data_IF_392965313900
#
_entry.id   IF_392965313900
#
_cell.length_a   1.000
_cell.length_b   1.000
_cell.length_c   1.000
_cell.angle_alpha   90.00
_cell.angle_beta   90.00
_cell.angle_gamma   90.00
#
_symmetry.space_group_name_H-M   'P 1'
#
loop_
_entity.id
_entity.type
_entity.pdbx_description
1 polymer ?
#
# COMPACT_ATOMS: atom_id res chain seq x y z
N UNK A 1 -48.74 -28.28 -19.56
CA UNK A 1 -47.39 -28.61 -19.83
C UNK A 1 -46.40 -27.65 -20.26
N UNK A 2 -47.24 -26.68 -19.96
CA UNK A 2 -46.08 -25.06 -20.78
C UNK A 2 -45.50 -24.75 -19.02
N UNK A 3 -46.39 -24.73 -17.78
CA UNK A 3 -45.83 -24.11 -16.48
C UNK A 3 -44.70 -25.22 -16.12
N UNK A 4 -44.67 -26.53 -16.38
CA UNK A 4 -43.40 -27.18 -16.19
C UNK A 4 -42.01 -26.80 -16.71
N UNK A 5 -42.04 -26.57 -18.38
CA UNK A 5 -41.50 -25.57 -19.00
C UNK A 5 -40.37 -24.82 -18.91
N UNK A 6 -41.22 -23.98 -18.30
CA UNK A 6 -41.20 -22.18 -17.91
C UNK A 6 -40.57 -22.63 -16.63
N UNK A 7 -40.71 -23.47 -15.58
CA UNK A 7 -39.99 -23.91 -14.62
C UNK A 7 -38.85 -24.42 -14.38
N UNK A 8 -38.50 -25.53 -15.10
CA UNK A 8 -37.23 -25.97 -15.84
C UNK A 8 -36.34 -24.93 -16.81
N UNK A 9 -36.97 -23.87 -17.40
CA UNK A 9 -35.99 -23.28 -17.94
C UNK A 9 -35.51 -22.18 -16.87
N UNK A 10 -36.09 -21.80 -16.08
CA UNK A 10 -36.03 -20.57 -15.19
C UNK A 10 -34.93 -21.46 -13.94
N UNK A 11 -34.61 -22.69 -13.69
CA UNK A 11 -33.81 -23.71 -12.67
C UNK A 11 -32.72 -23.82 -13.75
N UNK A 12 -32.27 -23.86 -15.07
CA UNK A 12 -31.25 -23.91 -15.85
C UNK A 12 -30.77 -22.59 -16.24
N UNK A 13 -31.75 -21.02 -16.12
CA UNK A 13 -30.69 -20.00 -16.05
C UNK A 13 -30.35 -19.89 -14.92
N UNK A 14 -30.62 -20.13 -13.47
CA UNK A 14 -30.29 -20.22 -12.21
C UNK A 14 -28.46 -21.19 -12.18
N UNK A 15 -28.88 -22.04 -12.95
CA UNK A 15 -27.43 -22.48 -13.23
C UNK A 15 -26.16 -22.36 -13.93
N UNK A 16 -26.39 -20.90 -14.33
CA UNK A 16 -25.62 -20.06 -15.16
C UNK A 16 -24.88 -18.94 -14.53
N UNK A 17 -25.50 -18.77 -13.19
CA UNK A 17 -24.64 -17.58 -12.90
C UNK A 17 -22.86 -17.84 -12.44
N UNK A 18 -22.02 -16.51 -13.77
CA UNK A 18 -20.54 -17.09 -13.65
C UNK A 18 -20.11 -17.27 -12.14
N UNK A 19 -19.96 -18.53 -11.84
CA UNK A 19 -18.90 -18.48 -10.18
C UNK A 19 -17.71 -17.71 -10.91
N UNK A 20 -17.45 -16.91 -10.56
CA UNK A 20 -15.95 -16.19 -10.96
C UNK A 20 -14.99 -16.92 -10.15
N UNK A 21 -14.57 -17.52 -10.31
CA UNK A 21 -13.52 -18.62 -9.16
C UNK A 21 -12.60 -17.40 -8.58
N UNK A 22 -12.88 -17.51 -7.22
CA UNK A 22 -11.45 -16.59 -6.63
C UNK A 22 -10.30 -17.11 -6.86
N UNK A 23 -9.43 -16.32 -7.31
CA UNK A 23 -8.19 -16.51 -7.79
C UNK A 23 -7.38 -16.51 -6.03
N UNK A 24 -7.69 -15.56 -5.38
CA UNK A 24 -7.39 -15.75 -4.04
C UNK A 24 -8.17 -15.16 -3.19
N UNK A 25 -8.06 -14.83 -1.77
CA UNK A 25 -9.01 -13.79 -0.82
C UNK A 25 -7.41 -13.46 0.53
N UNK A 26 -7.77 -12.26 0.23
CA UNK A 26 -7.32 -11.78 2.10
C UNK A 26 -8.37 -11.62 2.72
N UNK A 27 -7.70 -12.59 3.45
CA UNK A 27 -8.64 -13.12 5.35
C UNK A 27 -8.13 -11.52 5.93
N UNK A 28 -7.09 -11.40 5.94
CA UNK A 28 -6.86 -9.95 6.73
C UNK A 28 -5.93 -9.02 6.15
N UNK A 29 -6.22 -7.52 6.18
CA UNK A 29 -4.92 -6.66 5.78
C UNK A 29 -5.02 -5.79 7.12
N UNK A 30 -3.93 -5.46 7.57
CA UNK A 30 -3.55 -4.48 8.34
C UNK A 30 -2.37 -3.33 8.04
N UNK A 31 -2.69 -2.20 7.74
CA UNK A 31 -1.46 -1.31 7.84
C UNK A 31 -1.95 0.00 9.13
N UNK A 32 -0.75 0.47 8.91
CA UNK A 32 -0.56 1.51 10.16
C UNK A 32 0.27 2.63 9.82
N UNK A 33 0.23 3.33 10.34
CA UNK A 33 1.17 4.76 9.87
C UNK A 33 1.07 5.53 11.71
N UNK A 34 2.40 5.51 11.97
CA UNK A 34 2.59 6.26 13.81
C UNK A 34 3.82 6.88 13.03
N UNK A 35 3.46 8.35 14.12
CA UNK A 35 4.26 9.85 14.49
C UNK A 35 4.55 9.33 15.62
N UNK A 36 6.24 9.53 15.70
CA UNK A 36 6.56 9.44 16.93
C UNK A 36 6.93 11.12 17.60
N UNK A 37 6.85 10.94 18.67
CA UNK A 37 7.43 12.81 19.48
C UNK A 37 8.47 12.94 18.80
N UNK A 38 9.87 11.90 18.26
CA UNK A 38 10.72 13.16 17.79
C UNK A 38 10.96 13.16 16.43
N UNK A 39 10.03 12.42 15.73
CA UNK A 39 9.46 12.80 14.23
C UNK A 39 9.97 11.69 13.34
N UNK A 40 10.27 10.27 14.32
CA UNK A 40 10.16 8.95 13.51
C UNK A 40 9.00 8.70 13.32
N UNK A 41 8.70 7.78 11.72
CA UNK A 41 7.67 7.76 11.35
C UNK A 41 7.86 6.24 11.17
N UNK A 42 6.96 4.91 11.46
CA UNK A 42 6.46 3.77 11.09
C UNK A 42 5.29 3.77 10.83
N UNK A 43 5.97 2.69 9.17
CA UNK A 43 4.82 2.35 8.49
C UNK A 43 4.82 0.64 8.92
N UNK A 44 3.66 -0.05 8.97
CA UNK A 44 3.28 -1.43 9.28
C UNK A 44 2.41 -1.97 8.25
N UNK A 45 2.74 -3.25 7.92
CA UNK A 45 1.86 -3.43 6.98
C UNK A 45 1.61 -4.80 7.42
N UNK A 46 0.81 -5.43 8.00
CA UNK A 46 0.49 -7.39 8.17
C UNK A 46 -0.79 -8.04 6.68
N UNK A 47 -0.28 -8.82 6.54
CA UNK A 47 -1.56 -9.40 5.44
C UNK A 47 -1.46 -10.71 5.42
N UNK A 48 -2.76 -11.41 5.53
CA UNK A 48 -2.85 -12.81 5.46
C UNK A 48 -3.67 -13.20 3.85
N UNK A 49 -3.43 -13.96 3.49
CA UNK A 49 -3.48 -14.40 1.72
C UNK A 49 -3.86 -15.49 1.69
N UNK A 50 -4.64 -16.44 1.94
CA UNK A 50 -5.17 -17.76 0.81
C UNK A 50 -5.34 -17.60 -0.53
N UNK A 51 -4.88 -18.57 -1.24
CA UNK A 51 -4.49 -18.57 -2.56
C UNK A 51 -5.34 -19.99 -3.26
N UNK A 52 -6.44 -19.95 -4.00
CA UNK A 52 -7.11 -20.68 -4.79
C UNK A 52 -6.95 -21.28 -5.64
N UNK A 53 -5.80 -20.50 -6.66
CA UNK A 53 -5.45 -20.91 -7.89
C UNK A 53 -3.92 -21.11 -8.51
N UNK A 54 -3.62 -21.74 -9.11
CA UNK A 54 -1.90 -21.81 -9.58
C UNK A 54 -1.58 -20.32 -10.25
N UNK A 55 -2.96 -19.49 -10.69
CA UNK A 55 -2.44 -18.42 -11.51
C UNK A 55 -2.25 -17.25 -10.21
N UNK A 56 -2.92 -17.05 -9.34
CA UNK A 56 -2.69 -16.82 -7.53
C UNK A 56 -1.21 -17.13 -7.32
N UNK A 57 -0.70 -18.13 -7.26
CA UNK A 57 0.54 -18.85 -6.41
C UNK A 57 1.84 -18.23 -7.35
N UNK A 58 1.65 -18.54 -9.09
CA UNK A 58 2.66 -18.07 -9.67
C UNK A 58 2.71 -17.02 -10.49
N UNK A 59 1.70 -16.35 -10.32
CA UNK A 59 2.28 -14.94 -11.17
C UNK A 59 1.44 -13.64 -10.30
N UNK A 60 0.73 -13.72 -9.37
CA UNK A 60 0.21 -12.55 -8.29
C UNK A 60 0.57 -12.41 -7.08
N UNK A 61 0.69 -13.16 -6.57
CA UNK A 61 0.93 -13.33 -5.21
C UNK A 61 2.20 -14.13 -4.90
N UNK A 62 2.94 -15.37 -5.81
CA UNK A 62 3.76 -15.57 -5.09
C UNK A 62 5.23 -15.11 -4.45
N UNK A 63 5.53 -13.71 -5.10
CA UNK A 63 6.15 -12.59 -4.53
C UNK A 63 5.45 -10.93 -3.63
N UNK A 64 6.40 -10.51 -3.12
CA UNK A 64 5.68 -9.36 -2.56
C UNK A 64 7.17 -8.42 -2.80
N UNK A 65 6.79 -7.34 -3.00
CA UNK A 65 7.38 -6.60 -3.51
C UNK A 65 7.36 -5.24 -2.27
N UNK A 66 8.74 -4.78 -1.38
CA UNK A 66 8.85 -3.56 -0.42
C UNK A 66 9.68 -3.03 -0.81
N UNK A 67 9.53 -1.29 -1.39
CA UNK A 67 9.85 -0.15 -1.55
C UNK A 67 10.75 0.49 -0.60
N UNK A 68 11.28 0.37 -0.59
CA UNK A 68 12.71 1.58 0.96
C UNK A 68 13.93 2.40 0.01
N UNK A 69 14.10 3.69 0.86
CA UNK A 69 15.21 4.13 0.80
C UNK A 69 16.28 3.96 1.85
N UNK A 70 17.22 3.13 1.82
CA UNK A 70 17.99 2.99 3.11
C UNK A 70 18.69 3.81 3.64
N UNK A 71 18.79 4.98 2.78
CA UNK A 71 19.65 6.36 3.66
C UNK A 71 18.56 6.61 4.54
N UNK A 72 17.26 6.47 4.52
CA UNK A 72 16.73 7.52 5.59
C UNK A 72 15.56 6.26 5.82
N UNK A 73 15.43 5.20 5.81
CA UNK A 73 14.18 4.12 6.00
C UNK A 73 15.35 2.39 6.60
N UNK A 74 14.72 2.18 7.22
CA UNK A 74 15.01 0.46 7.47
C UNK A 74 13.90 -0.37 7.15
N UNK A 75 13.39 -1.29 6.78
CA UNK A 75 13.03 -2.31 6.59
C UNK A 75 13.21 -3.07 7.76
N UNK A 76 12.23 -3.65 8.29
CA UNK A 76 12.05 -5.04 9.04
C UNK A 76 10.95 -6.25 8.75
N UNK A 77 11.50 -7.32 8.32
CA UNK A 77 10.36 -8.37 8.13
C UNK A 77 9.98 -8.86 9.68
N UNK A 78 8.81 -8.98 10.51
CA UNK A 78 8.86 -9.54 11.32
C UNK A 78 8.01 -10.92 11.39
N UNK A 79 7.49 -11.84 10.25
CA UNK A 79 7.24 -12.64 10.42
C UNK A 79 7.15 -12.98 8.21
N UNK A 80 7.22 -13.77 7.89
CA UNK A 80 7.16 -14.30 6.60
C UNK A 80 7.10 -15.77 6.44
N UNK A 81 5.68 -16.72 6.04
CA UNK A 81 5.72 -18.26 6.48
C UNK A 81 4.61 -18.11 5.54
N UNK A 82 4.93 -19.65 5.50
CA UNK A 82 3.50 -19.74 4.22
C UNK A 82 2.77 -21.11 5.25
N UNK A 83 1.19 -20.92 5.71
CA UNK A 83 0.83 -22.15 6.21
C UNK A 83 0.07 -22.99 4.79
N UNK A 84 0.32 -24.59 5.12
CA UNK A 84 0.11 -25.17 3.92
C UNK A 84 -1.36 -26.04 3.88
N UNK A 85 -2.10 -26.43 3.46
CA UNK A 85 -3.44 -26.69 3.66
C UNK A 85 -3.49 -28.00 4.61
N UNK A 86 -2.52 -28.66 4.97
CA UNK A 86 -2.49 -29.73 5.81
C UNK A 86 -2.16 -28.78 7.65
N UNK A 87 -2.22 -27.20 7.16
CA UNK A 87 -1.05 -26.65 8.95
C UNK A 87 0.54 -26.57 9.05
N UNK A 88 0.84 -27.55 8.17
CA UNK A 88 2.42 -27.58 8.35
C UNK A 88 2.91 -26.16 8.11
N UNK A 89 3.88 -24.94 7.99
CA UNK A 89 4.04 -24.03 8.65
C UNK A 89 6.07 -24.40 8.05
N UNK A 90 5.65 -23.61 6.71
CA UNK A 90 7.06 -23.14 5.84
C UNK A 90 6.92 -21.85 5.87
N UNK A 91 8.52 -21.41 6.47
CA UNK A 91 9.17 -20.25 7.00
C UNK A 91 9.86 -19.87 5.32
N UNK A 92 9.52 -18.70 5.13
CA UNK A 92 10.17 -18.05 4.36
C UNK A 92 12.14 -18.09 4.50
N UNK A 93 12.85 -18.44 3.87
CA UNK A 93 14.27 -18.60 4.01
C UNK A 93 15.09 -17.54 3.64
N UNK A 94 15.98 -16.92 4.42
CA UNK A 94 16.84 -15.84 4.47
C UNK A 94 17.07 -16.08 2.62
N UNK A 95 17.60 -16.93 2.35
CA UNK A 95 17.95 -17.02 0.55
C UNK A 95 16.82 -16.85 -0.42
N UNK A 96 15.61 -16.17 0.39
CA UNK A 96 14.51 -16.08 -0.19
C UNK A 96 14.00 -14.68 -0.45
N UNK A 97 14.60 -13.96 0.53
CA UNK A 97 14.28 -12.06 0.49
C UNK A 97 15.73 -11.85 -0.28
N UNK A 98 15.09 -11.34 -1.09
CA UNK A 98 16.36 -10.56 -2.02
C UNK A 98 16.10 -9.29 -2.39
N UNK A 99 16.82 -8.33 -1.66
CA UNK A 99 16.99 -6.56 -2.66
C UNK A 99 17.58 -6.51 -3.82
N UNK A 100 17.18 -5.52 -4.72
CA UNK A 100 16.84 -5.44 -5.83
C UNK A 100 16.63 -3.88 -6.31
N UNK A 101 17.15 -3.64 -6.85
CA UNK A 101 16.49 -1.73 -7.42
C UNK A 101 15.45 -2.11 -8.22
N UNK A 102 14.39 -1.62 -7.69
CA UNK A 102 12.88 -1.56 -8.48
C UNK A 102 13.11 -1.09 -9.82
N UNK A 103 12.01 -1.64 -10.35
CA UNK A 103 12.15 -1.62 -11.71
C UNK A 103 11.67 -0.15 -12.46
N UNK A 104 11.00 0.35 -11.95
CA UNK A 104 10.62 1.64 -12.56
C UNK A 104 11.62 2.81 -11.79
N UNK A 105 13.25 2.48 -11.49
CA UNK A 105 13.85 3.05 -10.88
C UNK A 105 14.78 2.77 -12.10
N UNK A 106 15.04 1.82 -12.92
CA UNK A 106 15.77 1.31 -13.78
C UNK A 106 16.60 1.94 -14.57
N UNK A 107 15.50 3.03 -15.29
CA UNK A 107 15.99 4.23 -16.23
C UNK A 107 16.13 5.34 -15.94
N UNK A 108 16.06 5.74 -14.41
CA UNK A 108 16.33 6.59 -13.52
C UNK A 108 16.87 6.85 -12.43
N UNK A 109 18.54 7.38 -12.75
CA UNK A 109 19.72 6.97 -12.04
C UNK A 109 19.35 8.00 -10.84
N UNK A 110 18.47 8.87 -10.48
CA UNK A 110 18.54 9.80 -9.59
C UNK A 110 17.09 8.94 -8.38
N UNK A 111 17.42 7.95 -8.62
CA UNK A 111 16.91 7.20 -7.97
C UNK A 111 17.19 6.01 -7.58
N UNK A 112 18.10 5.52 -8.08
CA UNK A 112 19.29 4.81 -7.70
C UNK A 112 19.50 4.11 -6.62
N UNK A 113 19.28 4.72 -5.16
CA UNK A 113 19.51 4.90 -3.83
C UNK A 113 17.99 3.57 -3.27
N UNK A 114 17.19 3.76 -4.12
CA UNK A 114 15.97 2.88 -3.90
C UNK A 114 16.07 1.54 -3.46
N UNK A 115 16.15 0.75 -2.80
CA UNK A 115 16.08 -0.50 -2.99
C UNK A 115 14.48 -0.99 -2.63
N UNK A 116 14.22 -2.58 -3.53
CA UNK A 116 12.92 -3.30 -3.67
C UNK A 116 13.27 -4.38 -2.75
N UNK A 117 12.78 -4.58 -1.71
CA UNK A 117 12.74 -6.11 -1.20
C UNK A 117 12.30 -6.84 -1.70
N UNK A 118 12.81 -8.07 -2.35
CA UNK A 118 11.48 -9.00 -2.76
C UNK A 118 11.67 -10.33 -1.95
N UNK A 119 10.24 -10.53 -1.42
CA UNK A 119 10.03 -11.68 -0.35
C UNK A 119 9.70 -13.01 -1.17
N UNK A 120 10.02 -13.91 -1.48
CA UNK A 120 9.58 -15.02 -2.56
C UNK A 120 9.05 -16.07 -0.90
N UNK A 121 7.50 -15.78 -1.51
CA UNK A 121 7.25 -16.89 -0.79
C UNK A 121 7.27 -18.50 -1.11
N UNK A 122 7.52 -19.14 -0.08
CA UNK A 122 8.16 -20.80 -0.43
C UNK A 122 6.86 -21.74 -0.17
N UNK A 123 6.81 -23.10 -0.19
CA UNK A 123 5.81 -23.70 0.18
C UNK A 123 4.34 -23.33 -0.60
N UNK A 124 4.33 -22.82 -1.14
CA UNK A 124 2.64 -22.53 -1.98
C UNK A 124 2.20 -24.16 -2.65
N UNK A 125 1.22 -23.90 -2.35
CA UNK A 125 0.22 -25.11 -2.68
C UNK A 125 -1.34 -24.47 -2.99
N UNK A 126 -2.24 -25.16 -3.60
CA UNK A 126 -3.50 -24.65 -3.60
C UNK A 126 -4.27 -25.05 -2.33
N UNK A 127 -4.83 -23.85 -1.55
CA UNK A 127 -5.47 -23.27 -0.44
C UNK A 127 -4.21 -23.40 0.44
N UNK A 128 -3.30 -23.01 0.20
CA UNK A 128 -2.42 -22.23 1.49
C UNK A 128 -2.59 -21.21 1.46
N UNK A 129 -2.08 -20.68 2.78
CA UNK A 129 -2.30 -18.90 3.38
C UNK A 129 -0.88 -18.49 3.62
N UNK A 130 -0.36 -17.91 2.97
CA UNK A 130 0.79 -16.75 2.73
C UNK A 130 0.58 -15.58 4.51
N UNK A 131 1.53 -15.79 4.87
CA UNK A 131 1.24 -14.50 6.26
C UNK A 131 2.84 -13.36 6.04
N UNK A 132 2.41 -12.02 6.00
CA UNK A 132 3.55 -11.44 5.95
C UNK A 132 3.50 -10.60 7.00
N UNK A 133 3.93 -10.37 7.71
CA UNK A 133 4.34 -8.89 8.40
C UNK A 133 5.72 -8.22 8.53
N UNK A 134 5.35 -6.61 8.09
CA UNK A 134 6.77 -5.99 8.01
C UNK A 134 7.02 -4.34 8.39
N UNK A 135 7.58 -4.18 8.58
CA UNK A 135 7.33 -1.83 8.82
C UNK A 135 8.83 -1.60 8.02
N UNK A 136 8.50 -0.12 7.99
CA UNK A 136 9.50 0.19 7.21
C UNK A 136 9.83 1.40 8.39
N UNK A 137 10.58 1.91 9.29
CA UNK A 137 11.42 2.95 9.87
C UNK A 137 11.80 3.61 9.04
N UNK A 138 11.05 5.39 9.09
CA UNK A 138 11.60 6.24 8.77
C UNK A 138 12.27 7.69 9.65
N UNK A 139 13.59 7.74 9.43
CA UNK A 139 14.10 8.33 10.22
C UNK A 139 13.65 10.07 10.50
N UNK A 140 13.40 10.99 11.89
CA UNK A 140 13.01 12.13 11.68
C UNK A 140 13.60 13.04 10.69
N UNK A 141 12.77 13.87 10.03
CA UNK A 141 13.84 15.19 8.65
C UNK A 141 13.38 14.50 7.92
N UNK A 142 13.50 13.12 7.61
CA UNK A 142 13.38 13.01 6.09
C UNK A 142 11.71 13.29 5.45
N UNK A 143 11.18 13.28 5.87
CA UNK A 143 9.68 13.75 5.37
C UNK A 143 9.19 14.70 6.35
N UNK A 144 8.84 15.46 6.40
CA UNK A 144 7.64 16.40 7.12
C UNK A 144 7.13 16.24 8.52
N UNK A 145 6.36 15.11 8.10
CA UNK A 145 5.51 14.65 8.94
C UNK A 145 4.77 12.94 7.85
N UNK A 146 3.49 12.71 9.04
CA UNK A 146 2.84 11.70 7.68
C UNK A 146 1.95 12.30 6.53
N UNK A 147 2.26 11.75 5.72
CA UNK A 147 1.50 12.40 4.26
C UNK A 147 0.73 10.63 3.25
N UNK A 148 -0.23 10.55 3.32
CA UNK A 148 -0.98 9.41 3.40
C UNK A 148 -2.11 9.80 1.67
N UNK A 149 -1.99 9.55 0.86
CA UNK A 149 -2.94 8.89 -0.04
C UNK A 149 -2.77 7.54 -0.75
N UNK A 150 -3.67 7.09 -0.27
CA UNK A 150 -3.35 5.07 -0.27
C UNK A 150 -5.05 5.35 -0.74
N UNK A 151 -5.15 4.58 -2.17
CA UNK A 151 -6.31 3.69 -2.65
C UNK A 151 -6.11 2.56 -2.67
N UNK A 152 -7.19 2.13 -1.84
CA UNK A 152 -7.57 0.64 -1.56
C UNK A 152 -8.29 -0.29 -2.56
N UNK A 153 -7.00 -0.40 -3.84
CA UNK A 153 -7.36 -1.51 -4.31
C UNK A 153 -6.21 -3.08 -4.23
N UNK A 154 -7.62 -3.75 -4.26
CA UNK A 154 -6.49 -5.12 -4.07
C UNK A 154 -7.45 -6.44 -5.62
N UNK A 155 -6.42 -6.79 -5.96
CA UNK A 155 -7.04 -7.47 -7.23
C UNK A 155 -7.64 -8.58 -6.66
N UNK A 156 -7.90 -9.16 -5.05
CA UNK A 156 -8.50 -10.02 -4.95
C UNK A 156 -9.02 -9.48 -3.21
N UNK A 157 -10.61 -10.26 -3.13
CA UNK A 157 -11.17 -9.55 -2.43
C UNK A 157 -10.59 -9.98 -0.88
N UNK A 158 -10.93 -8.10 0.02
CA UNK A 158 -10.38 -8.55 1.28
C UNK A 158 -11.50 -8.77 2.77
N UNK A 159 -11.74 -9.91 3.40
CA UNK A 159 -12.28 -9.74 4.48
C UNK A 159 -12.07 -8.62 5.09
N UNK A 160 -11.39 -8.64 5.92
CA UNK A 160 -11.04 -7.61 6.66
C UNK A 160 -10.22 -6.74 6.78
N UNK A 161 -9.99 -5.23 6.36
CA UNK A 161 -9.02 -4.30 6.43
C UNK A 161 -8.84 -3.38 7.92
N UNK A 162 -8.16 -3.45 8.14
CA UNK A 162 -7.92 -1.99 9.64
C UNK A 162 -6.60 -1.36 9.36
N UNK A 163 -6.88 -0.20 9.20
CA UNK A 163 -6.53 0.67 9.22
C UNK A 163 -5.96 1.70 10.14
N UNK A 164 -4.87 1.92 10.97
CA UNK A 164 -4.73 2.96 11.61
C UNK A 164 -3.76 4.31 11.51
N UNK A 165 -4.08 5.66 12.17
CA UNK A 165 -2.69 6.34 12.01
C UNK A 165 -3.00 7.00 13.61
N UNK A 166 -2.02 6.94 14.07
CA UNK A 166 -1.24 7.49 15.26
C UNK A 166 -0.10 8.60 15.09
N UNK A 167 -0.77 9.42 16.22
CA UNK A 167 0.27 10.31 16.21
C UNK A 167 0.32 11.25 17.64
N UNK A 168 1.73 11.66 17.98
CA UNK A 168 1.07 12.69 19.30
C UNK A 168 0.07 13.77 19.61
N UNK A 169 -0.57 12.96 20.80
CA UNK A 169 -1.71 14.22 21.35
C UNK A 169 -1.20 15.81 21.27
N UNK A 170 -2.25 16.48 20.00
CA UNK A 170 -2.02 17.95 20.25
C UNK A 170 -1.08 17.94 18.69
N UNK A 171 -0.44 16.91 18.33
CA UNK A 171 -0.62 16.84 16.89
C UNK A 171 -1.97 16.87 15.79
N UNK A 172 -1.56 18.09 14.68
CA UNK A 172 -2.29 18.24 13.67
C UNK A 172 -2.80 16.64 12.66
N UNK A 173 -3.66 16.50 12.62
CA UNK A 173 -4.06 15.12 11.97
C UNK A 173 -5.65 15.56 10.96
N UNK A 174 -5.22 15.87 9.62
CA UNK A 174 -6.86 15.70 8.92
C UNK A 174 -6.52 14.00 8.27
N UNK A 175 -7.59 13.69 8.28
CA UNK A 175 -7.71 12.76 7.18
C UNK A 175 -8.82 12.43 7.16
N UNK A 176 -9.14 11.71 6.06
CA UNK A 176 -10.53 11.17 5.06
C UNK A 176 -10.42 9.87 4.65
N UNK A 177 -11.52 9.47 4.15
CA UNK A 177 -11.84 7.78 3.81
C UNK A 177 -12.41 8.45 2.93
N UNK A 178 -12.41 8.45 1.62
CA UNK A 178 -13.70 9.19 0.63
C UNK A 178 -13.80 7.62 0.55
N UNK A 179 -15.21 7.61 -0.79
CA UNK A 179 -15.66 6.51 -1.79
C UNK A 179 -16.17 5.46 -0.14
N UNK A 180 -16.25 5.44 0.43
CA UNK A 180 -16.35 4.18 1.65
C UNK A 180 -17.20 4.92 2.93
N UNK A 181 -18.41 3.56 3.45
CA UNK A 181 -18.94 4.46 4.70
C UNK A 181 -18.50 4.33 5.63
N UNK A 182 -17.08 3.68 5.51
CA UNK A 182 -16.55 3.31 7.50
C UNK A 182 -16.44 4.66 8.08
N UNK A 183 -17.02 4.55 9.37
CA UNK A 183 -16.43 6.09 9.72
C UNK A 183 -15.05 5.24 10.86
N UNK A 184 -14.32 6.65 11.25
CA UNK A 184 -13.62 6.54 11.73
C UNK A 184 -13.47 6.30 12.95
N UNK A 185 -12.83 5.47 13.96
CA UNK A 185 -12.95 5.60 15.56
C UNK A 185 -11.88 6.46 15.92
N UNK A 186 -11.75 6.64 17.08
CA UNK A 186 -10.69 7.60 17.55
C UNK A 186 -10.73 7.76 19.00
N UNK A 187 -9.39 7.37 19.30
CA UNK A 187 -9.09 6.69 20.89
C UNK A 187 -8.02 7.55 21.40
N UNK A 188 -7.39 8.15 22.57
CA UNK A 188 -6.55 8.41 23.13
C UNK A 188 -6.17 7.85 24.17
N UNK A 189 -4.40 7.52 24.04
CA UNK A 189 -4.15 6.88 25.41
C UNK A 189 -2.38 6.97 25.36
N UNK A 190 -2.00 6.92 26.39
CA UNK A 190 -0.43 7.49 26.82
C UNK A 190 0.11 8.42 26.01
N UNK A 191 -1.04 9.55 25.51
CA UNK A 191 -0.18 10.82 25.03
C UNK A 191 -0.34 10.94 23.35
N UNK A 192 -0.74 9.64 23.12
CA UNK A 192 -1.03 9.55 21.55
C UNK A 192 -2.86 9.69 21.10
N UNK A 193 -2.64 10.09 20.28
CA UNK A 193 -4.35 9.87 19.51
C UNK A 193 -4.31 8.54 18.36
N UNK A 194 -5.04 7.98 18.20
CA UNK A 194 -4.88 6.92 16.99
C UNK A 194 -6.56 7.33 16.17
N UNK A 195 -6.50 7.05 15.13
CA UNK A 195 -7.41 7.26 14.26
C UNK A 195 -7.47 5.89 13.56
N UNK A 196 -8.58 5.40 13.57
CA UNK A 196 -8.91 3.92 12.92
C UNK A 196 -9.96 3.67 12.49
N UNK A 197 -9.71 2.65 11.07
CA UNK A 197 -10.97 2.33 10.18
C UNK A 197 -10.85 0.94 10.32
N UNK A 198 -11.92 0.33 10.67
CA UNK A 198 -11.99 -1.34 9.77
C UNK A 198 -13.01 -1.44 8.72
N UNK A 199 -12.67 -2.03 7.63
CA UNK A 199 -13.95 -2.18 6.51
C UNK A 199 -13.12 -3.91 6.41
N UNK A 200 -15.00 -4.20 5.85
CA UNK A 200 -15.26 -5.65 6.20
C UNK A 200 -15.90 -5.62 4.53
N UNK A 201 -15.65 -7.12 4.26
CA UNK A 201 -15.70 -7.74 2.64
C UNK A 201 -15.83 -6.67 1.55
N UNK A 202 -14.60 -6.00 1.40
CA UNK A 202 -14.11 -5.06 0.11
C UNK A 202 -14.12 -6.29 -0.97
N UNK A 203 -14.55 -5.97 -1.73
CA UNK A 203 -14.77 -6.90 -3.43
C UNK A 203 -13.16 -7.04 -4.01
N UNK A 204 -12.92 -7.43 -4.61
CA UNK A 204 -12.03 -7.34 -5.99
C UNK A 204 -11.79 -5.95 -6.16
N UNK A 205 -10.84 -5.08 -5.78
CA UNK A 205 -11.22 -3.53 -6.49
C UNK A 205 -9.36 -3.27 -7.36
N UNK A 206 -9.87 -3.26 -8.86
CA UNK A 206 -8.65 -2.98 -9.61
C UNK A 206 -8.97 -1.51 -10.41
N UNK A 207 -8.00 -0.84 -10.21
CA UNK A 207 -8.25 0.74 -11.22
C UNK A 207 -7.36 0.08 -12.36
N UNK A 208 -9.10 0.34 -13.73
CA UNK A 208 -8.53 0.62 -15.11
C UNK A 208 -7.56 1.28 -15.44
N UNK A 209 -6.51 1.11 -16.17
CA UNK A 209 -5.65 1.61 -16.74
C UNK A 209 -5.87 2.81 -17.51
N UNK A 210 -4.66 3.93 -17.12
CA UNK A 210 -5.05 5.71 -17.44
C UNK A 210 -5.97 6.04 -16.81
N UNK A 211 -7.05 5.35 -15.80
CA UNK A 211 -7.87 6.45 -14.83
C UNK A 211 -7.17 6.85 -13.54
N UNK A 212 -7.22 8.28 -13.30
CA UNK A 212 -7.19 8.80 -12.11
C UNK A 212 -7.07 8.41 -10.87
N UNK A 213 -5.82 8.51 -9.71
CA UNK A 213 -6.12 7.66 -8.87
C UNK A 213 -6.67 8.76 -7.82
N UNK A 214 -6.92 9.97 -7.95
CA UNK A 214 -7.88 11.49 -7.40
C UNK A 214 -8.56 11.18 -8.41
N UNK A 215 -10.14 11.26 -7.89
CA UNK A 215 -11.60 11.47 -8.65
C UNK A 215 -12.43 10.05 -9.08
N UNK A 216 -11.50 8.75 -8.87
CA UNK A 216 -12.37 7.89 -9.12
C UNK A 216 -13.26 7.42 -8.02
N UNK A 217 -14.22 5.95 -8.53
CA UNK A 217 -14.99 5.33 -7.59
C UNK A 217 -14.62 4.72 -6.19
N UNK A 218 -12.93 4.76 -6.46
CA UNK A 218 -12.99 3.41 -5.54
C UNK A 218 -12.48 4.21 -3.84
N UNK A 219 -12.08 3.28 -3.34
CA UNK A 219 -12.06 3.77 -1.36
C UNK A 219 -10.56 4.59 -1.84
N UNK A 220 -10.55 5.79 -0.95
CA UNK A 220 -9.25 6.63 -1.16
C UNK A 220 -9.24 7.04 0.30
N UNK A 221 -7.82 6.62 1.21
CA UNK A 221 -7.56 7.30 2.09
C UNK A 221 -6.65 8.10 2.19
N UNK A 222 -6.39 9.26 2.84
CA UNK A 222 -6.25 10.41 3.04
C UNK A 222 -5.85 10.91 3.98
N UNK A 223 -4.40 11.48 4.38
CA UNK A 223 -4.17 12.18 5.67
C UNK A 223 -2.68 12.89 5.81
N UNK A 224 -3.08 13.76 6.73
CA UNK A 224 -1.61 15.00 6.60
C UNK A 224 -1.47 15.18 8.11
N UNK A 225 -0.38 15.05 8.56
CA UNK A 225 -0.06 15.90 9.58
C UNK A 225 0.30 17.20 9.82
N UNK A 226 0.62 17.69 8.36
CA UNK A 226 1.66 18.95 8.13
C UNK A 226 0.15 19.78 7.36
N UNK A 227 0.24 21.06 8.79
CA UNK A 227 -1.10 22.13 8.27
C UNK A 227 -0.67 22.79 7.06
N UNK A 228 0.55 22.70 6.35
CA UNK A 228 0.86 23.60 5.27
C UNK A 228 1.47 23.10 4.35
N UNK A 229 1.04 22.05 3.72
CA UNK A 229 1.96 20.83 2.63
C UNK A 229 2.60 21.71 1.83
N UNK A 230 1.97 22.82 1.01
CA UNK A 230 2.57 23.69 0.24
C UNK A 230 3.63 24.94 0.43
N UNK A 231 3.56 24.80 1.73
CA UNK A 231 5.16 25.60 2.15
C UNK A 231 6.30 24.43 2.51
N UNK A 232 5.96 23.41 2.52
CA UNK A 232 7.01 22.39 2.94
C UNK A 232 7.39 22.52 1.37
N UNK A 233 6.59 22.26 0.05
CA UNK A 233 7.51 22.32 -0.93
C UNK A 233 8.09 23.13 -1.59
N UNK A 234 7.63 24.67 -1.32
CA UNK A 234 8.27 25.58 -1.34
C UNK A 234 9.20 25.72 -0.85
N UNK A 235 9.62 25.46 0.32
CA UNK A 235 10.99 25.57 1.18
C UNK A 235 11.80 24.70 0.40
N UNK A 236 11.35 23.66 -0.06
CA UNK A 236 12.38 22.67 -0.88
C UNK A 236 12.55 23.63 -2.22
N UNK A 237 12.10 24.54 -2.36
CA UNK A 237 12.27 25.09 -4.53
C UNK A 237 13.05 26.25 -4.07
N UNK A 238 14.50 25.64 -4.16
CA UNK A 238 15.43 27.46 -3.38
C UNK A 238 16.47 27.78 -5.24
N UNK A 239 15.63 28.12 -5.78
CA UNK A 239 16.33 28.31 -7.01
C UNK A 239 16.85 29.82 -7.14
N UNK A 240 17.36 30.48 -6.13
CA UNK A 240 17.81 31.90 -6.10
C UNK A 240 19.33 31.64 -5.37
N UNK A 241 18.97 30.37 -4.94
CA UNK A 241 20.54 29.91 -3.87
C UNK A 241 21.61 29.42 -4.58
N UNK A 242 21.33 28.69 -5.75
CA UNK A 242 22.66 28.29 -6.69
C UNK A 242 23.41 29.15 -7.58
N UNK A 243 24.57 29.41 -6.95
CA UNK A 243 25.43 30.04 -8.14
C UNK A 243 25.59 29.20 -9.29
N UNK A 244 25.54 28.59 -9.56
CA UNK A 244 25.86 27.25 -10.55
C UNK A 244 24.32 28.10 -11.85
N UNK A 245 23.50 27.87 -11.46
CA UNK A 245 21.83 27.78 -11.84
C UNK A 245 22.49 29.54 -12.55
N UNK A 246 22.41 30.32 -11.73
CA UNK A 246 22.71 31.97 -11.80
C UNK A 246 23.82 32.44 -13.05
N UNK A 247 24.41 31.57 -12.75
CA UNK A 247 25.97 31.84 -13.92
C UNK A 247 25.70 31.20 -15.14
N UNK A 248 24.97 30.13 -15.10
CA UNK A 248 24.27 29.53 -16.63
C UNK A 248 23.46 30.62 -17.20
N UNK A 249 22.48 30.53 -16.43
CA UNK A 249 21.08 31.65 -16.69
C UNK A 249 22.07 33.06 -17.20
N UNK A 250 22.85 33.49 -16.75
CA UNK A 250 23.68 34.41 -17.28
C UNK A 250 24.36 34.50 -18.66
N UNK A 251 25.11 33.06 -18.50
CA UNK A 251 25.44 32.80 -19.94
C UNK A 251 24.85 32.97 -21.01
N UNK A 252 23.11 32.20 -20.77
CA UNK A 252 22.29 31.87 -21.87
C UNK A 252 21.71 33.39 -21.87
N UNK A 253 21.60 34.36 -21.31
CA UNK A 253 21.11 35.50 -21.69
C UNK A 253 21.72 36.35 -21.90
N UNK A 254 23.46 36.21 -22.06
CA UNK A 254 24.49 37.07 -22.39
C UNK A 254 23.91 37.41 -24.10
N UNK A 255 23.66 38.60 -23.95
CA UNK A 255 23.05 39.15 -25.34
C UNK A 255 22.05 38.99 -26.21
N UNK A 256 20.69 38.30 -25.31
CA UNK A 256 19.28 38.10 -25.63
C UNK A 256 18.86 40.06 -25.66
N UNK A 257 18.38 40.20 -26.57
CA UNK A 257 17.79 41.69 -26.30
C UNK A 257 15.78 41.58 -26.19
N UNK A 258 15.94 42.08 -24.81
CA UNK A 258 14.09 41.85 -24.50
C UNK A 258 12.96 42.18 -26.02
#
# INVERSE_FOLDING_TARGET
>A
MTKIYTLLLLCLFALTLPVTAREAEFKKIKESWTLQADGTQVYRQSKVLTLYTHTAMNRTYGESFITYDPRYQTLQIHESYTRQKDGNIVKTPANALVEVLPSAAANAPAFNALREMVVVHTGLELGATIYLDYSITTKPGYLPGIQICRLLEHSSPVKEYEISITVPRGQHLEYALNNHKAKASVTESEGMKQVSWTLKNLPALSREPQVSVIGGDLPLLTATTEEKPLSFLTSQWQPEGDAGIRALAGKLTAGAKD
#
